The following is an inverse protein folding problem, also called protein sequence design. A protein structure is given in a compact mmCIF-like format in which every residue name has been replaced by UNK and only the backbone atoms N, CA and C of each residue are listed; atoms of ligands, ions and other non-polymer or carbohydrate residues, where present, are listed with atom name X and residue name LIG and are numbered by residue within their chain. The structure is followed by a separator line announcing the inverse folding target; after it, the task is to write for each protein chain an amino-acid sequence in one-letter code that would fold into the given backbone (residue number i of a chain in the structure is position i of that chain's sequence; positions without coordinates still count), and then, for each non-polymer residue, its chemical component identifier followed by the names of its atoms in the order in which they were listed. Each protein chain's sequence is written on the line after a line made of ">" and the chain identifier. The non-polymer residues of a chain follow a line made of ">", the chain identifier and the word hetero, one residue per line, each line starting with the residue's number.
data_IF_490309713522
#
_entry.id   IF_490309713522
#
_cell.length_a   1.000
_cell.length_b   1.000
_cell.length_c   1.000
_cell.angle_alpha   90.00
_cell.angle_beta   90.00
_cell.angle_gamma   90.00
#
_symmetry.space_group_name_H-M   'P 1'
#
loop_
_entity.id
_entity.type
_entity.pdbx_description
1 polymer ?
#
# COMPACT_ATOMS: atom_id res chain seq x y z
N UNK A 1 3.23 -16.78 31.20
CA UNK A 1 3.54 -16.42 29.85
C UNK A 1 3.05 -17.25 29.27
N UNK A 2 1.84 -18.60 29.89
CA UNK A 2 0.96 -19.50 29.20
C UNK A 2 0.13 -18.96 28.54
N UNK A 3 -0.62 -18.08 28.95
CA UNK A 3 -1.62 -16.94 28.26
C UNK A 3 -1.08 -16.34 27.08
N UNK A 4 -0.03 -15.79 27.15
CA UNK A 4 0.00 -15.38 25.66
C UNK A 4 0.68 -16.39 24.48
N UNK A 5 1.22 -17.54 24.68
CA UNK A 5 0.59 -18.78 23.62
C UNK A 5 -0.23 -19.28 23.01
N UNK A 6 -0.88 -19.02 23.97
CA UNK A 6 -2.64 -19.96 23.59
C UNK A 6 -3.13 -19.07 22.53
N UNK A 7 -3.21 -17.70 23.32
CA UNK A 7 -3.91 -16.31 22.51
C UNK A 7 -3.10 -16.28 21.24
N UNK A 8 -1.46 -16.62 20.98
CA UNK A 8 -1.32 -16.69 19.65
C UNK A 8 -1.59 -17.82 18.61
N UNK A 9 -1.03 -19.12 19.48
CA UNK A 9 -1.80 -19.79 18.95
C UNK A 9 -3.31 -20.27 17.93
N UNK A 10 -4.17 -19.59 18.93
CA UNK A 10 -5.75 -19.01 18.61
C UNK A 10 -6.06 -18.37 17.57
N UNK A 11 -4.69 -17.31 17.58
CA UNK A 11 -4.84 -16.42 16.15
C UNK A 11 -4.44 -16.84 15.17
N UNK A 12 -3.45 -17.47 15.08
CA UNK A 12 -2.72 -18.60 13.91
C UNK A 12 -4.20 -19.58 13.48
N UNK A 13 -4.88 -20.08 14.20
CA UNK A 13 -5.89 -20.62 14.24
C UNK A 13 -7.04 -20.25 13.27
N UNK A 14 -7.41 -19.20 13.66
CA UNK A 14 -8.49 -18.33 13.10
C UNK A 14 -8.20 -18.23 11.78
N UNK A 15 -6.50 -17.16 11.42
CA UNK A 15 -6.57 -16.68 10.31
C UNK A 15 -6.30 -18.19 9.18
N UNK A 16 -5.72 -19.54 9.32
CA UNK A 16 -5.88 -20.17 8.55
C UNK A 16 -7.38 -21.01 8.19
N UNK A 17 -7.87 -20.70 9.76
CA UNK A 17 -9.39 -21.08 9.26
C UNK A 17 -10.17 -19.84 8.37
N UNK A 18 -9.55 -18.43 8.67
CA UNK A 18 -10.12 -17.28 7.34
C UNK A 18 -9.62 -17.49 5.88
N UNK A 19 -8.06 -18.43 5.61
CA UNK A 19 -7.69 -18.34 4.17
C UNK A 19 -8.78 -19.66 3.91
N UNK A 20 -9.22 -20.85 4.85
CA UNK A 20 -10.21 -21.58 3.46
C UNK A 20 -11.19 -20.87 3.44
N UNK A 21 -11.89 -20.27 4.13
CA UNK A 21 -13.32 -19.68 3.79
C UNK A 21 -13.28 -18.65 2.70
N UNK A 22 -11.85 -17.95 2.38
CA UNK A 22 -11.65 -17.22 1.30
C UNK A 22 -11.24 -17.98 0.39
N UNK A 23 -10.52 -19.01 0.14
CA UNK A 23 -10.92 -19.38 -0.74
C UNK A 23 -11.83 -20.57 -1.66
N UNK A 24 -12.85 -20.94 -0.12
CA UNK A 24 -14.01 -21.36 -0.87
C UNK A 24 -14.79 -20.66 -1.64
N UNK A 25 -14.71 -19.50 -1.63
CA UNK A 25 -15.06 -18.50 -1.69
C UNK A 25 -14.51 -17.88 -3.18
N UNK A 26 -13.60 -18.39 -3.67
CA UNK A 26 -12.85 -18.60 -5.05
C UNK A 26 -12.16 -16.88 -5.11
N UNK A 27 -11.52 -16.30 -3.92
CA UNK A 27 -10.95 -15.21 -3.87
C UNK A 27 -9.32 -16.02 -4.38
N UNK A 28 -8.70 -14.84 -5.14
CA UNK A 28 -7.75 -14.93 -5.00
C UNK A 28 -6.46 -15.12 -4.50
N UNK A 29 -5.53 -16.15 -4.17
CA UNK A 29 -4.73 -16.51 -3.20
C UNK A 29 -3.58 -15.35 -3.06
N UNK A 30 -3.32 -14.23 -4.37
CA UNK A 30 -1.99 -13.44 -3.81
C UNK A 30 -3.25 -12.14 -3.43
N UNK A 31 -4.73 -12.30 -2.65
CA UNK A 31 -5.50 -10.94 -2.35
C UNK A 31 -5.20 -11.80 -0.43
N UNK A 32 -5.82 -13.30 -0.71
CA UNK A 32 -5.67 -13.58 0.40
C UNK A 32 -4.37 -13.23 1.01
N UNK A 33 -3.33 -13.49 0.61
CA UNK A 33 -1.85 -13.38 1.34
C UNK A 33 -1.65 -11.76 1.46
N UNK A 34 -2.12 -10.82 0.45
CA UNK A 34 -2.20 -9.44 0.78
C UNK A 34 -3.02 -9.44 1.70
N UNK A 35 -4.16 -9.52 2.34
CA UNK A 35 -4.90 -9.26 3.37
C UNK A 35 -4.57 -9.68 4.85
N UNK A 36 -4.34 -10.77 4.63
CA UNK A 36 -3.58 -11.36 6.19
C UNK A 36 -2.32 -11.17 7.02
N UNK A 37 -1.39 -10.93 5.89
CA UNK A 37 -0.09 -10.44 6.44
C UNK A 37 -0.32 -8.87 6.48
N UNK A 38 -0.53 -8.09 6.31
CA UNK A 38 -0.56 -6.99 6.54
C UNK A 38 -2.10 -6.46 7.64
N UNK A 39 -2.76 -7.63 8.35
CA UNK A 39 -3.69 -7.69 9.43
C UNK A 39 -3.20 -8.16 10.48
N UNK A 40 -3.01 -6.79 11.65
CA UNK A 40 -2.22 -7.10 12.69
C UNK A 40 -3.27 -7.59 13.62
N UNK A 41 -4.17 -6.84 13.81
CA UNK A 41 -5.72 -7.25 14.67
C UNK A 41 -6.33 -8.43 14.65
N UNK A 42 -6.69 -9.11 15.29
CA UNK A 42 -7.83 -10.29 16.06
C UNK A 42 -9.20 -9.62 15.65
N UNK A 43 -10.10 -8.95 14.66
CA UNK A 43 -10.47 -8.38 13.92
C UNK A 43 -10.84 -8.78 12.69
N UNK A 44 -11.29 -10.20 12.71
CA UNK A 44 -11.06 -11.09 11.56
C UNK A 44 -12.46 -10.82 11.10
N UNK A 45 -13.42 -10.27 11.30
CA UNK A 45 -14.45 -9.14 10.46
C UNK A 45 -14.32 -8.06 9.08
N UNK A 46 -13.39 -7.73 10.40
CA UNK A 46 -12.69 -6.29 9.52
C UNK A 46 -12.15 -6.93 8.30
N UNK A 47 -11.11 -7.65 8.58
CA UNK A 47 -9.83 -8.76 7.50
C UNK A 47 -10.94 -9.22 6.49
N UNK A 48 -11.94 -10.17 6.36
CA UNK A 48 -13.20 -10.57 5.80
C UNK A 48 -14.12 -9.16 4.67
N UNK A 49 -14.16 -8.35 5.34
CA UNK A 49 -14.48 -7.66 4.94
C UNK A 49 -13.68 -6.49 3.95
N UNK A 50 -12.49 -6.35 4.16
CA UNK A 50 -11.22 -5.59 3.23
C UNK A 50 -11.17 -6.33 2.28
N UNK A 51 -11.17 -8.01 2.63
CA UNK A 51 -10.74 -8.75 1.51
C UNK A 51 -11.20 -8.77 0.35
N UNK A 52 -12.59 -9.14 0.68
CA UNK A 52 -13.94 -8.90 -0.13
C UNK A 52 -14.06 -7.84 -0.98
N UNK A 53 -14.32 -6.53 -0.45
CA UNK A 53 -13.50 -5.34 -1.08
C UNK A 53 -12.40 -5.28 -2.12
N UNK A 54 -11.51 -5.42 -1.84
CA UNK A 54 -10.00 -5.88 -2.40
C UNK A 54 -10.31 -6.93 -3.53
N UNK A 55 -10.86 -7.87 -3.54
CA UNK A 55 -11.37 -9.01 -4.70
C UNK A 55 -11.55 -8.07 -5.62
N UNK A 56 -12.76 -7.24 -5.60
CA UNK A 56 -13.43 -6.75 -6.25
C UNK A 56 -13.13 -5.73 -7.04
N UNK A 57 -12.10 -5.22 -6.33
CA UNK A 57 -11.49 -3.36 -6.49
C UNK A 57 -10.39 -4.12 -7.67
N UNK A 58 -9.53 -4.97 -7.39
CA UNK A 58 -8.45 -5.54 -8.31
C UNK A 58 -9.06 -6.22 -9.95
N UNK A 59 -10.56 -6.25 -9.49
CA UNK A 59 -11.14 -6.75 -10.82
C UNK A 59 -11.28 -5.73 -11.71
N UNK A 60 -10.97 -4.66 -11.32
CA UNK A 60 -11.54 -3.04 -12.04
C UNK A 60 -10.28 -2.44 -12.42
N UNK A 61 -10.67 -1.74 -13.65
CA UNK A 61 -9.43 -0.64 -14.03
C UNK A 61 -8.36 0.02 -13.27
N UNK A 62 -9.31 0.42 -12.13
CA UNK A 62 -8.34 0.80 -11.50
C UNK A 62 -8.01 0.16 -10.33
N UNK A 63 -8.26 -0.81 -10.05
CA UNK A 63 -7.59 -1.56 -9.44
C UNK A 63 -5.61 -2.58 -9.69
N UNK A 64 -6.37 -2.42 -11.69
CA UNK A 64 -4.85 -2.87 -12.00
C UNK A 64 -3.77 -1.31 -12.51
N UNK A 65 -4.71 -0.18 -12.17
CA UNK A 65 -3.59 0.99 -12.15
C UNK A 65 -3.22 1.02 -10.68
N UNK A 66 -3.86 0.66 -9.59
CA UNK A 66 -3.51 0.43 -8.59
C UNK A 66 -1.81 -0.29 -8.49
N UNK A 67 -2.42 -1.81 -8.58
CA UNK A 67 -0.85 -2.36 -8.69
C UNK A 67 -0.05 -2.08 -9.72
N UNK A 68 0.02 -1.63 -10.68
CA UNK A 68 1.12 -0.82 -11.80
C UNK A 68 1.31 0.28 -11.04
N UNK A 69 1.25 1.26 -10.03
CA UNK A 69 1.58 2.17 -9.62
C UNK A 69 2.75 1.94 -8.44
N UNK A 70 1.59 0.88 -8.03
CA UNK A 70 2.73 0.45 -6.77
C UNK A 70 3.97 -0.64 -7.23
N UNK A 71 4.06 -1.03 -7.99
CA UNK A 71 4.29 -2.04 -8.49
C UNK A 71 5.90 -1.20 -8.96
N UNK A 72 5.30 -0.15 -10.17
CA UNK A 72 6.87 0.66 -10.73
C UNK A 72 7.84 1.60 -9.42
N UNK A 73 7.13 1.85 -8.36
CA UNK A 73 7.71 2.74 -7.34
C UNK A 73 8.22 1.40 -6.25
N UNK A 74 8.07 0.51 -6.17
CA UNK A 74 8.54 -0.80 -5.81
C UNK A 74 9.89 -1.25 -6.09
N UNK A 75 9.76 -1.37 -7.50
CA UNK A 75 10.82 -2.13 -8.09
C UNK A 75 12.31 -1.10 -8.53
N UNK A 76 11.58 0.12 -8.25
CA UNK A 76 12.55 1.37 -7.97
C UNK A 76 13.10 1.35 -6.61
N UNK A 77 12.85 0.91 -5.94
CA UNK A 77 13.33 0.96 -4.11
C UNK A 77 14.27 -0.44 -4.31
N UNK A 78 13.56 -1.65 -4.73
CA UNK A 78 14.09 -2.45 -4.40
C UNK A 78 15.45 -2.74 -4.83
N UNK A 79 15.78 -2.00 -6.66
CA UNK A 79 17.24 -1.71 -6.80
C UNK A 79 17.90 -0.99 -5.97
N UNK A 80 17.53 0.09 -5.58
CA UNK A 80 18.33 1.26 -4.93
C UNK A 80 18.62 0.90 -3.50
N UNK A 81 18.20 0.22 -2.93
CA UNK A 81 18.60 -0.08 -1.32
C UNK A 81 18.77 1.25 -0.86
N UNK A 82 17.31 1.52 -0.39
CA UNK A 82 17.21 2.78 0.35
C UNK A 82 17.87 2.74 1.91
N UNK A 83 18.24 3.55 2.19
CA UNK A 83 19.36 3.55 3.55
C UNK A 83 18.66 4.21 4.55
N UNK A 84 17.33 5.54 4.33
CA UNK A 84 17.28 6.25 5.01
C UNK A 84 15.61 6.40 5.37
N UNK A 85 14.61 6.78 6.23
CA UNK A 85 13.79 6.46 6.98
C UNK A 85 12.92 7.87 7.01
N UNK A 86 13.41 8.89 7.02
CA UNK A 86 12.94 10.06 7.22
C UNK A 86 11.97 10.88 6.81
N UNK A 87 11.49 10.18 5.48
CA UNK A 87 10.51 10.93 5.07
C UNK A 87 11.32 12.12 4.33
N UNK A 88 10.58 12.47 2.58
CA UNK A 88 11.36 13.80 1.74
C UNK A 88 11.26 14.81 2.67
N UNK A 89 12.02 15.62 2.31
CA UNK A 89 12.12 16.80 2.68
C UNK A 89 11.63 17.99 1.52
N UNK A 90 10.67 18.29 1.41
CA UNK A 90 9.89 19.00 0.89
C UNK A 90 10.90 20.57 0.38
N UNK A 91 12.15 21.11 0.76
CA UNK A 91 13.14 22.13 0.32
C UNK A 91 13.94 21.42 -0.66
N UNK A 92 13.89 20.15 -0.80
CA UNK A 92 14.76 19.44 -1.53
C UNK A 92 14.10 19.16 -2.97
N UNK A 93 12.82 19.74 -3.05
CA UNK A 93 12.16 19.03 -4.31
C UNK A 93 12.20 20.10 -5.14
N UNK A 94 12.79 19.79 -6.34
CA UNK A 94 13.15 20.77 -7.49
C UNK A 94 11.88 20.73 -8.84
N UNK A 95 11.20 20.13 -8.83
CA UNK A 95 10.14 19.72 -9.81
C UNK A 95 8.50 20.15 -9.49
N UNK A 96 7.88 20.22 -9.84
CA UNK A 96 6.63 20.10 -9.53
C UNK A 96 5.82 19.20 -9.11
N UNK A 97 6.21 18.43 -10.00
CA UNK A 97 5.56 16.44 -9.96
C UNK A 97 6.28 16.01 -9.16
N UNK A 98 6.99 16.06 -8.32
CA UNK A 98 7.84 15.74 -6.86
C UNK A 98 6.57 16.50 -5.73
N UNK A 99 6.32 17.62 -5.76
CA UNK A 99 5.41 18.10 -4.72
C UNK A 99 3.78 18.10 -5.06
N UNK A 100 3.63 17.84 -6.29
CA UNK A 100 2.24 17.25 -6.69
C UNK A 100 1.94 16.00 -5.92
N UNK A 101 2.88 14.66 -6.64
CA UNK A 101 3.19 13.35 -5.88
C UNK A 101 2.82 13.69 -4.13
N UNK A 102 3.72 14.29 -3.74
CA UNK A 102 3.94 14.56 -2.28
C UNK A 102 2.60 15.17 -1.75
N UNK A 103 1.87 16.39 -2.26
CA UNK A 103 0.26 16.45 -1.58
C UNK A 103 -0.47 15.44 -1.89
N UNK A 104 -0.30 14.80 -2.72
CA UNK A 104 -1.46 13.82 -3.42
C UNK A 104 -1.45 12.66 -1.93
N UNK A 105 -0.26 12.16 -1.80
CA UNK A 105 -0.03 10.90 -0.73
C UNK A 105 -0.42 11.52 0.54
N UNK A 106 -0.18 12.67 0.84
CA UNK A 106 -0.17 13.11 2.07
C UNK A 106 -1.86 13.53 2.55
N UNK A 107 -2.71 14.04 1.03
CA UNK A 107 -4.01 14.11 1.36
C UNK A 107 -4.38 12.98 1.58
N UNK A 108 -4.30 11.73 0.98
CA UNK A 108 -4.60 10.13 1.57
C UNK A 108 -4.39 10.45 2.75
N UNK A 109 -3.21 9.64 2.90
CA UNK A 109 -2.70 9.94 4.37
C UNK A 109 -3.31 10.05 5.49
N UNK A 110 -3.59 11.60 5.39
CA UNK A 110 -4.83 12.69 6.73
C UNK A 110 -6.33 11.59 6.35
N UNK A 111 -6.60 11.71 5.23
CA UNK A 111 -8.09 11.00 4.79
C UNK A 111 -8.25 9.47 5.74
N UNK A 112 -7.00 8.48 6.11
CA UNK A 112 -6.84 7.57 6.50
C UNK A 112 -6.93 7.78 8.05
N UNK A 113 -6.30 8.74 8.08
CA UNK A 113 -5.88 9.18 9.53
C UNK A 113 -7.06 9.36 10.82
N UNK A 114 -8.10 10.37 9.97
CA UNK A 114 -9.21 10.85 10.20
C UNK A 114 -10.02 9.49 10.79
N UNK A 115 -10.22 9.42 12.40
CA UNK A 115 -10.94 8.76 12.84
C UNK A 115 -12.35 8.46 12.72
N UNK A 116 -12.87 8.70 10.99
CA UNK A 116 -14.20 8.23 10.72
C UNK A 116 -14.66 6.70 11.21
N UNK A 117 -15.43 6.45 11.93
CA UNK A 117 -16.10 5.43 12.45
C UNK A 117 -16.92 4.59 11.66
N UNK A 118 -16.92 5.30 10.05
CA UNK A 118 -17.64 4.55 8.86
C UNK A 118 -16.39 4.54 8.18
N UNK A 119 -15.53 3.26 8.29
CA UNK A 119 -14.38 3.25 7.89
C UNK A 119 -15.01 2.66 6.48
N UNK A 120 -15.09 3.88 4.87
CA UNK A 120 -15.12 3.57 3.66
C UNK A 120 -13.98 3.02 3.11
N UNK A 121 -13.99 1.58 3.19
CA UNK A 121 -12.65 0.88 2.15
C UNK A 121 -12.81 1.06 0.69
N UNK A 122 -13.84 1.39 0.02
CA UNK A 122 -13.81 1.32 -1.40
C UNK A 122 -13.70 3.01 -1.67
N UNK A 123 -13.57 4.20 -1.02
CA UNK A 123 -12.97 4.98 -1.26
C UNK A 123 -11.37 5.53 -1.00
N UNK A 124 -11.09 4.55 -0.31
CA UNK A 124 -9.70 4.44 0.24
C UNK A 124 -8.94 3.65 -0.78
N UNK A 125 -9.82 2.56 -1.54
CA UNK A 125 -9.08 1.83 -2.59
C UNK A 125 -8.85 3.33 -4.05
N UNK A 126 -10.11 3.31 -3.94
CA UNK A 126 -10.14 4.97 -4.94
C UNK A 126 -9.39 5.95 -4.88
N UNK A 127 -9.41 6.17 -3.77
CA UNK A 127 -7.96 7.21 -3.62
C UNK A 127 -6.12 7.13 -4.00
N UNK A 128 -6.46 5.78 -3.65
CA UNK A 128 -4.82 5.14 -4.08
C UNK A 128 -5.05 4.75 -5.51
N UNK A 129 -5.60 4.87 -6.08
CA UNK A 129 -6.08 4.20 -7.29
C UNK A 129 -5.75 5.70 -8.11
N UNK A 130 -5.97 6.94 -7.78
CA UNK A 130 -6.31 8.39 -7.77
C UNK A 130 -4.22 8.97 -8.12
N UNK A 131 -4.09 7.85 -7.52
CA UNK A 131 -2.46 8.50 -7.57
C UNK A 131 -1.52 8.14 -9.15
N UNK A 132 -1.92 7.63 -9.54
CA UNK A 132 -1.79 6.70 -10.96
C UNK A 132 -1.41 8.23 -11.90
N UNK A 133 -2.15 9.06 -11.66
CA UNK A 133 -2.01 10.52 -12.39
C UNK A 133 -0.86 11.46 -12.10
N UNK A 134 -0.54 11.84 -11.19
CA UNK A 134 0.73 12.16 -10.47
C UNK A 134 2.15 11.45 -10.33
N UNK A 135 1.62 9.91 -10.20
CA UNK A 135 2.85 8.89 -10.08
C UNK A 135 3.38 8.98 -11.70
N UNK A 136 2.64 9.46 -12.26
CA UNK A 136 3.00 9.10 -13.76
C UNK A 136 3.89 10.17 -14.58
N UNK A 137 2.76 11.16 -14.14
CA UNK A 137 3.89 12.33 -14.46
C UNK A 137 5.01 12.45 -13.56
N UNK A 138 6.02 12.31 -12.34
CA UNK A 138 6.78 12.69 -12.00
C UNK A 138 7.33 10.96 -12.26
N UNK A 139 6.88 10.05 -12.91
CA UNK A 139 8.26 9.05 -14.00
C UNK A 139 8.29 9.75 -14.93
N UNK A 140 7.44 10.44 -15.50
CA UNK A 140 7.93 11.27 -16.70
C UNK A 140 9.01 12.02 -17.09
N UNK A 141 9.10 13.05 -15.67
CA UNK A 141 9.65 14.08 -15.96
C UNK A 141 10.76 14.44 -14.76
N UNK A 142 10.33 13.04 -14.17
CA UNK A 142 11.81 13.29 -12.65
C UNK A 142 12.55 11.93 -13.11
N UNK A 143 13.67 12.33 -13.40
CA UNK A 143 15.22 11.30 -13.13
C UNK A 143 15.50 11.16 -11.50
N UNK A 144 14.65 9.73 -11.24
CA UNK A 144 15.14 9.26 -9.57
C UNK A 144 16.48 9.34 -9.18
N UNK A 145 17.07 8.78 -10.39
CA UNK A 145 18.53 8.39 -9.94
C UNK A 145 19.13 9.45 -10.32
N UNK A 146 19.12 11.20 -9.35
CA UNK A 146 19.75 12.17 -9.67
C UNK A 146 21.09 11.54 -9.52
N UNK A 147 22.46 12.82 -10.09
CA UNK A 147 23.94 12.79 -9.69
C UNK A 147 24.02 13.64 -7.81
N UNK A 148 23.12 14.32 -7.48
CA UNK A 148 22.95 14.68 -6.28
C UNK A 148 22.43 13.60 -5.43
N UNK A 149 23.26 12.88 -4.16
CA UNK A 149 22.84 12.13 -3.76
C UNK A 149 21.57 12.49 -2.70
N UNK A 150 21.67 13.88 -2.42
CA UNK A 150 20.15 14.07 -1.34
C UNK A 150 19.14 14.01 -2.07
N UNK A 151 19.38 14.83 -3.09
CA UNK A 151 17.93 14.96 -4.45
C UNK A 151 17.76 13.46 -4.84
N UNK A 152 18.64 12.28 -5.12
CA UNK A 152 18.06 11.30 -5.02
C UNK A 152 17.75 10.40 -4.41
N UNK A 153 18.04 10.47 -2.84
CA UNK A 153 17.83 10.01 -2.09
C UNK A 153 15.95 10.82 -1.18
N UNK A 154 16.16 11.81 -1.48
CA UNK A 154 14.68 12.48 -1.41
C UNK A 154 13.72 11.67 -2.39
N UNK A 155 13.89 11.52 -3.40
CA UNK A 155 13.07 11.24 -4.73
C UNK A 155 12.68 9.66 -4.31
N UNK A 156 13.45 8.58 -3.61
CA UNK A 156 13.45 7.43 -3.32
C UNK A 156 12.42 7.28 -1.94
N UNK A 157 12.87 8.43 -0.80
CA UNK A 157 11.86 8.70 0.53
C UNK A 157 10.16 8.59 -0.02
N UNK A 158 10.00 9.80 -1.00
CA UNK A 158 8.79 10.22 -2.11
C UNK A 158 8.27 8.63 -2.04
N UNK A 159 8.75 7.95 -2.95
CA UNK A 159 8.50 6.49 -3.52
C UNK A 159 8.16 5.31 -2.21
N UNK A 160 8.94 5.62 -1.08
CA UNK A 160 8.79 4.94 0.03
C UNK A 160 7.60 5.21 0.28
N UNK A 161 7.23 6.30 0.83
CA UNK A 161 6.21 6.74 1.35
C UNK A 161 4.69 7.09 0.47
N UNK A 162 4.66 6.49 -0.71
CA UNK A 162 3.44 6.50 -1.54
C UNK A 162 3.31 4.55 -1.17
N UNK A 163 4.62 3.84 -1.34
CA UNK A 163 4.53 2.41 -1.31
C UNK A 163 3.96 1.83 0.62
N UNK A 164 4.34 2.59 1.23
CA UNK A 164 3.89 2.34 2.17
C UNK A 164 1.84 2.89 2.38
N UNK A 165 1.88 3.99 1.72
CA UNK A 165 0.62 4.43 1.70
C UNK A 165 -0.30 3.37 1.32
N UNK A 166 -0.10 2.95 0.10
CA UNK A 166 -0.58 1.60 -0.17
C UNK A 166 -0.91 0.53 0.49
N UNK A 167 0.37 0.16 1.27
CA UNK A 167 0.43 -0.62 1.77
C UNK A 167 -0.26 -0.86 3.25
N UNK A 168 -0.62 0.52 3.96
CA UNK A 168 -1.75 0.83 5.08
C UNK A 168 -3.06 0.15 4.44
N UNK A 169 -3.04 -0.48 3.54
CA UNK A 169 -4.86 -0.97 3.15
C UNK A 169 -4.66 -2.66 3.14
N UNK A 170 -3.60 -2.86 2.34
CA UNK A 170 -3.25 -4.61 2.22
C UNK A 170 -1.94 -4.76 1.89
N UNK A 171 -1.30 -5.64 2.23
CA UNK A 171 0.06 -5.67 1.50
C UNK A 171 0.18 -5.79 0.04
N UNK A 172 0.56 -4.73 -0.49
CA UNK A 172 0.35 -5.05 -2.10
C UNK A 172 1.67 -5.64 -2.65
N UNK A 173 3.16 -5.41 -2.28
CA UNK A 173 3.60 -6.43 -2.46
C UNK A 173 3.78 -8.06 -2.55
N UNK A 174 2.69 -8.34 -1.77
CA UNK A 174 1.72 -9.90 -2.50
C UNK A 174 1.03 -9.97 -3.48
N UNK A 175 0.75 -8.91 -4.12
CA UNK A 175 -0.64 -8.69 -5.11
C UNK A 175 0.07 -9.47 -6.39
N UNK A 176 -0.28 -10.09 -7.12
CA UNK A 176 0.45 -10.27 -8.81
C UNK A 176 -0.18 -9.30 -9.87
N UNK A 177 0.55 -8.98 -10.49
CA UNK A 177 0.29 -7.98 -11.99
C UNK A 177 -0.91 -8.92 -12.99
N UNK A 178 -1.85 -8.48 -12.95
CA UNK A 178 -2.63 -9.27 -14.06
C UNK A 178 -1.81 -8.74 -15.62
#
# INVERSE_FOLDING_TARGET
>A
QLNNQASKDLILFFRERMKNILKEKKIRPDIIEASISSHLSDNFLELYKKTLIMNKFISKELGKNAISTYKRASNILDQEKLNTKNGPDAVLFKQEEEKELFERINSIRKSFTLKDQRKNYEDHLRLLSETKLSTDKFFENVKVNDENQDIKNNRLELLQILCTTFNSFVDFSKLEGS
#
